data_IF_756993920927
#
_entry.id   IF_756993920927
#
_cell.length_a   1.000
_cell.length_b   1.000
_cell.length_c   1.000
_cell.angle_alpha   90.00
_cell.angle_beta   90.00
_cell.angle_gamma   90.00
#
_symmetry.space_group_name_H-M   'P 1'
#
loop_
_entity.id
_entity.type
_entity.pdbx_description
1 polymer ?
#
# COMPACT_ATOMS: atom_id res chain seq x y z
N UNK A 1 17.63 -0.60 -1.90
CA UNK A 1 16.03 -0.71 -2.43
C UNK A 1 15.75 -1.44 -1.46
N UNK A 2 15.62 -1.68 0.01
CA UNK A 2 14.85 -2.56 0.77
C UNK A 2 14.09 -3.13 0.38
N UNK A 3 13.74 -4.09 -0.43
CA UNK A 3 12.91 -5.11 -0.14
C UNK A 3 12.64 -5.98 1.43
N UNK A 4 11.83 -5.48 2.46
CA UNK A 4 11.59 -6.15 3.40
C UNK A 4 10.03 -7.08 3.03
N UNK A 5 11.61 -8.53 2.99
CA UNK A 5 10.60 -9.95 2.69
C UNK A 5 10.15 -9.93 4.40
N UNK A 6 9.32 -9.51 4.58
CA UNK A 6 8.51 -9.80 6.16
C UNK A 6 8.68 -11.72 6.10
N UNK A 7 9.71 -11.76 6.63
CA UNK A 7 9.99 -13.16 6.90
C UNK A 7 9.39 -13.53 8.19
N UNK A 8 8.42 -14.15 8.70
CA UNK A 8 8.21 -14.99 10.00
C UNK A 8 9.22 -15.54 10.57
N UNK A 9 10.47 -15.46 11.20
CA UNK A 9 11.17 -16.41 11.54
C UNK A 9 12.26 -17.00 10.31
N UNK A 10 12.25 -16.31 9.04
CA UNK A 10 13.13 -16.99 8.21
C UNK A 10 12.38 -18.35 7.17
N UNK A 11 11.11 -18.76 8.21
CA UNK A 11 10.64 -20.47 7.81
C UNK A 11 9.32 -20.20 6.70
N UNK A 12 8.68 -19.47 6.20
CA UNK A 12 8.01 -19.07 5.40
C UNK A 12 7.62 -17.95 4.72
N UNK A 13 7.34 -17.86 2.94
CA UNK A 13 6.93 -16.80 2.20
C UNK A 13 5.56 -15.79 3.26
N UNK A 14 6.28 -14.57 4.03
CA UNK A 14 5.09 -14.00 4.62
C UNK A 14 4.30 -12.93 3.27
N UNK A 15 3.03 -12.75 3.41
CA UNK A 15 2.17 -11.84 2.61
C UNK A 15 3.12 -10.27 2.59
N UNK A 16 3.01 -9.91 1.92
CA UNK A 16 3.79 -8.21 1.85
C UNK A 16 2.38 -7.24 2.67
N UNK A 17 2.59 -6.35 3.62
CA UNK A 17 2.42 -5.51 4.59
C UNK A 17 1.42 -4.38 3.64
N UNK A 18 0.55 -4.08 3.16
CA UNK A 18 0.16 -2.93 2.87
C UNK A 18 -0.62 -2.12 4.36
N UNK A 19 -0.85 -0.59 4.12
CA UNK A 19 -2.27 0.16 4.54
C UNK A 19 -2.85 1.21 3.56
N UNK A 20 -3.93 1.18 4.03
CA UNK A 20 -4.29 2.78 2.62
C UNK A 20 -4.95 3.63 3.80
N UNK A 21 -5.10 4.62 3.48
CA UNK A 21 -5.68 5.99 4.24
C UNK A 21 -6.98 6.34 3.74
N UNK A 22 -7.71 6.64 4.83
CA UNK A 22 -8.91 7.09 3.98
C UNK A 22 -8.71 8.44 4.70
N UNK A 23 -8.67 10.02 3.96
CA UNK A 23 -8.00 10.95 4.26
C UNK A 23 -9.74 11.48 3.87
N UNK A 24 -10.36 12.35 4.64
CA UNK A 24 -11.39 12.75 4.73
C UNK A 24 -11.38 14.78 4.35
N UNK A 25 -12.19 14.89 3.12
CA UNK A 25 -11.64 16.43 2.58
C UNK A 25 -13.67 16.47 2.45
N UNK A 26 -14.05 17.82 3.07
CA UNK A 26 -15.24 18.65 3.22
C UNK A 26 -15.80 17.15 3.16
N UNK A 27 -16.93 16.94 2.12
CA UNK A 27 -18.03 15.62 2.22
C UNK A 27 -17.38 14.80 1.70
N UNK A 28 -16.41 14.54 1.34
CA UNK A 28 -15.41 13.55 0.78
C UNK A 28 -14.95 12.88 0.77
N UNK A 29 -13.51 12.41 0.59
CA UNK A 29 -12.48 11.59 0.43
C UNK A 29 -11.52 11.97 -1.07
N UNK A 30 -10.59 11.73 -0.03
CA UNK A 30 -9.10 11.74 -1.21
C UNK A 30 -8.88 10.60 -1.56
N UNK A 31 -9.12 10.51 -3.09
CA UNK A 31 -8.76 9.28 -3.62
C UNK A 31 -7.08 10.01 -4.81
N UNK A 32 -6.38 9.05 -5.33
CA UNK A 32 -5.54 8.95 -6.53
C UNK A 32 -5.84 8.19 -7.81
N UNK A 33 -5.06 8.50 -8.66
CA UNK A 33 -5.50 7.84 -9.98
C UNK A 33 -4.39 7.40 -10.03
N UNK A 34 -4.35 5.92 -10.31
CA UNK A 34 -2.80 5.13 -10.38
C UNK A 34 -2.08 5.20 -11.52
N UNK A 35 -0.75 5.87 -11.38
CA UNK A 35 0.09 5.31 -12.02
C UNK A 35 0.92 5.04 -13.15
N UNK A 36 0.97 3.44 -11.97
CA UNK A 36 1.50 2.14 -12.62
C UNK A 36 0.59 1.24 -12.14
N UNK A 37 1.00 -0.04 -12.99
CA UNK A 37 0.40 -1.51 -12.65
C UNK A 37 0.81 -1.95 -11.39
N UNK A 38 0.16 -3.21 -10.89
CA UNK A 38 -1.39 -3.08 -11.35
C UNK A 38 -2.54 -1.85 -10.89
N UNK A 39 -3.49 -2.17 -12.22
CA UNK A 39 -4.51 -1.56 -11.87
C UNK A 39 -4.46 0.26 -12.06
N UNK A 40 -3.18 0.03 -13.40
CA UNK A 40 -3.02 1.85 -13.33
C UNK A 40 -4.57 2.63 -14.35
N UNK A 41 -4.54 3.81 -14.07
CA UNK A 41 -5.74 4.77 -14.65
C UNK A 41 -7.10 4.48 -13.41
N UNK A 42 -6.72 4.01 -12.97
CA UNK A 42 -7.89 3.21 -11.40
C UNK A 42 -7.84 4.49 -10.42
N UNK A 43 -9.20 5.11 -9.73
CA UNK A 43 -8.76 5.58 -8.41
C UNK A 43 -8.75 4.37 -7.28
N UNK A 44 -7.99 5.14 -6.87
CA UNK A 44 -7.64 4.17 -5.26
C UNK A 44 -7.65 5.49 -3.95
N UNK A 45 -7.56 4.18 -3.09
CA UNK A 45 -7.21 4.88 -1.75
C UNK A 45 -5.70 5.49 -1.44
N UNK A 46 -4.63 6.60 -1.19
CA UNK A 46 -3.29 6.66 -1.37
C UNK A 46 -3.20 5.41 -0.08
N UNK A 47 -1.87 4.75 -0.15
CA UNK A 47 -1.74 3.54 0.15
C UNK A 47 -0.07 3.50 0.16
N UNK A 48 0.47 2.52 0.68
CA UNK A 48 1.87 1.78 0.31
C UNK A 48 2.33 0.40 1.35
N UNK A 49 3.35 0.09 0.86
CA UNK A 49 3.79 -0.83 1.52
C UNK A 49 4.15 -0.45 2.79
N UNK A 50 4.21 -1.48 3.93
CA UNK A 50 4.76 -1.00 5.03
C UNK A 50 6.61 -1.41 5.38
N UNK A 51 6.99 0.28 5.72
CA UNK A 51 8.36 -0.10 6.24
C UNK A 51 9.08 -1.05 7.15
N UNK A 52 10.16 -1.23 7.47
CA UNK A 52 10.34 -2.18 8.94
C UNK A 52 11.11 -0.85 9.77
N UNK A 53 10.63 -0.43 11.07
CA UNK A 53 10.66 0.34 11.46
C UNK A 53 12.40 0.69 12.08
#
# INVERSE_FOLDING_TARGET
MVRCFCVCKGKYEAPALAVDGVVPYGEGVVLVRRGKEPFRGKLALPGGFVECG
#
